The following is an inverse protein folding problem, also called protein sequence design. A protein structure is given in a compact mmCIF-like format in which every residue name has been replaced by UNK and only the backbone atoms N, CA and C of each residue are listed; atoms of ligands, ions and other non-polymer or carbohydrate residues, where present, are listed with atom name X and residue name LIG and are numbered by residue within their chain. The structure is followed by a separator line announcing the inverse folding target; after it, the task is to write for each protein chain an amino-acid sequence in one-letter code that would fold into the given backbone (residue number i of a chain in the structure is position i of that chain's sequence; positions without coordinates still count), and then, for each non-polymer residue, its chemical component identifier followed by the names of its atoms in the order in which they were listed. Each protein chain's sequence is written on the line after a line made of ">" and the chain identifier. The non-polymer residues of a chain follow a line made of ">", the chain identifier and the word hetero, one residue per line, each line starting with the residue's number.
data_IF_285250912569
#
_entry.id   IF_285250912569
#
_cell.length_a   1.000
_cell.length_b   1.000
_cell.length_c   1.000
_cell.angle_alpha   90.00
_cell.angle_beta   90.00
_cell.angle_gamma   90.00
#
_symmetry.space_group_name_H-M   'P 1'
#
loop_
_entity.id
_entity.type
_entity.pdbx_description
1 polymer ?
#
# COMPACT_ATOMS: atom_id res chain seq x y z
N UNK A 1 -23.06 -28.35 3.68
CA UNK A 1 -22.22 -28.76 4.51
C UNK A 1 -20.81 -27.54 3.89
N UNK A 2 -20.27 -26.84 5.06
CA UNK A 2 -19.22 -26.01 5.10
C UNK A 2 -17.91 -26.56 4.61
N UNK A 3 -17.16 -26.05 4.37
CA UNK A 3 -16.15 -26.39 3.85
C UNK A 3 -14.92 -26.87 5.31
N UNK A 4 -15.01 -25.97 6.14
CA UNK A 4 -14.86 -26.66 7.40
C UNK A 4 -14.80 -27.78 8.01
N UNK A 5 -15.78 -28.82 7.55
CA UNK A 5 -16.32 -29.91 7.43
C UNK A 5 -15.36 -30.83 6.61
N UNK A 6 -15.08 -30.37 5.59
CA UNK A 6 -14.40 -30.87 4.92
C UNK A 6 -12.79 -30.44 5.57
N UNK A 7 -12.54 -29.61 5.16
CA UNK A 7 -11.08 -29.27 5.78
C UNK A 7 -10.71 -28.60 6.91
N UNK A 8 -10.40 -29.58 8.02
CA UNK A 8 -10.12 -28.60 9.34
C UNK A 8 -8.87 -27.63 9.33
N UNK A 9 -8.63 -27.39 8.53
CA UNK A 9 -7.39 -26.14 8.27
C UNK A 9 -8.26 -24.97 7.59
N UNK A 10 -9.44 -25.26 6.72
CA UNK A 10 -10.47 -23.96 6.37
C UNK A 10 -11.26 -23.89 7.64
N UNK A 11 -10.98 -22.81 7.88
CA UNK A 11 -11.65 -21.92 9.34
C UNK A 11 -12.16 -20.96 8.79
N UNK A 12 -14.29 -20.74 9.36
CA UNK A 12 -14.52 -19.92 8.56
C UNK A 12 -13.98 -18.95 9.10
N UNK A 13 -14.34 -17.27 8.55
CA UNK A 13 -13.82 -15.95 9.06
C UNK A 13 -15.20 -15.84 10.16
N UNK A 14 -14.88 -15.39 11.13
CA UNK A 14 -15.65 -15.11 12.47
C UNK A 14 -14.81 -14.85 13.75
N UNK A 15 -15.45 -14.49 14.61
CA UNK A 15 -14.85 -14.59 16.48
C UNK A 15 -15.59 -15.32 16.82
N UNK A 16 -15.10 -15.91 17.55
CA UNK A 16 -15.30 -17.11 18.29
C UNK A 16 -15.39 -17.03 19.66
N UNK A 17 -14.31 -16.03 20.21
CA UNK A 17 -13.98 -16.06 21.60
C UNK A 17 -14.97 -15.15 22.04
N UNK A 18 -15.50 -15.34 23.34
CA UNK A 18 -16.30 -14.37 24.32
C UNK A 18 -15.70 -13.64 25.40
N UNK A 19 -14.24 -14.15 25.39
CA UNK A 19 -13.13 -13.33 26.33
C UNK A 19 -12.30 -12.33 26.08
N UNK A 20 -13.08 -11.42 25.40
CA UNK A 20 -12.47 -10.38 24.12
C UNK A 20 -12.27 -9.32 24.54
N UNK A 21 -11.28 -8.21 25.27
CA UNK A 21 -11.54 -6.81 25.44
C UNK A 21 -11.04 -6.06 23.88
N UNK A 22 -12.03 -5.07 23.44
CA UNK A 22 -11.69 -4.68 21.99
C UNK A 22 -11.62 -3.05 22.44
N UNK A 23 -10.56 -2.74 21.39
CA UNK A 23 -9.75 -1.33 21.85
C UNK A 23 -9.78 -0.81 20.19
N UNK A 24 -10.54 0.20 20.19
CA UNK A 24 -10.50 0.85 18.52
C UNK A 24 -8.60 1.36 18.24
N UNK A 25 -8.48 1.17 17.13
CA UNK A 25 -7.07 1.43 16.67
C UNK A 25 -6.86 2.79 16.62
N UNK A 26 -7.30 3.56 16.16
CA UNK A 26 -7.59 5.08 16.01
C UNK A 26 -6.84 5.96 17.38
N UNK A 27 -6.38 5.60 18.31
CA UNK A 27 -5.57 6.25 19.46
C UNK A 27 -4.23 5.43 19.98
N UNK A 28 -3.96 5.45 20.56
CA UNK A 28 -2.87 5.02 21.73
C UNK A 28 -3.70 4.30 22.71
N UNK A 29 -2.97 2.78 22.85
CA UNK A 29 -1.49 2.83 22.56
C UNK A 29 -0.87 2.08 21.36
N UNK A 30 -2.11 2.01 20.24
CA UNK A 30 -1.80 1.34 18.27
C UNK A 30 -0.94 2.55 18.10
N UNK A 31 0.11 2.38 17.19
CA UNK A 31 1.08 3.28 16.55
C UNK A 31 0.31 3.27 15.08
N UNK A 32 -0.10 4.33 14.10
CA UNK A 32 -0.77 4.09 13.03
C UNK A 32 0.33 4.70 12.22
N UNK A 33 0.79 4.44 11.00
CA UNK A 33 1.85 4.34 10.62
C UNK A 33 1.45 4.33 8.77
N UNK A 34 2.04 4.98 7.89
CA UNK A 34 1.40 5.33 6.59
C UNK A 34 0.16 5.90 6.17
N UNK A 35 -0.44 6.03 7.24
CA UNK A 35 -2.65 6.75 6.95
C UNK A 35 -2.50 7.76 8.43
N UNK A 36 -3.36 8.46 8.26
CA UNK A 36 -4.17 8.95 9.75
C UNK A 36 -5.74 8.75 9.86
N UNK A 37 -5.20 9.12 11.13
CA UNK A 37 -7.11 8.91 11.18
C UNK A 37 -7.86 10.27 10.85
N UNK A 38 -8.60 10.53 9.86
CA UNK A 38 -9.29 12.09 9.78
C UNK A 38 -10.83 12.01 10.82
N UNK A 39 -10.70 13.02 11.71
CA UNK A 39 -11.91 13.07 12.14
C UNK A 39 -12.96 13.12 11.60
N UNK A 40 -12.71 14.62 10.86
CA UNK A 40 -13.45 15.03 9.67
C UNK A 40 -14.29 14.26 8.82
N UNK A 41 -13.19 13.07 8.57
CA UNK A 41 -13.30 12.41 7.34
C UNK A 41 -14.67 10.73 7.59
N UNK A 42 -14.43 10.84 9.00
CA UNK A 42 -14.29 9.43 10.23
C UNK A 42 -13.95 8.29 9.69
N UNK A 43 -12.70 8.29 8.84
CA UNK A 43 -12.01 7.35 8.52
C UNK A 43 -10.16 7.57 8.53
N UNK A 44 -9.41 6.43 7.86
CA UNK A 44 -8.13 6.63 7.72
C UNK A 44 -7.88 6.99 6.48
N UNK A 45 -7.41 8.03 6.24
CA UNK A 45 -6.86 8.52 4.89
C UNK A 45 -5.13 8.67 4.43
N UNK A 46 -4.62 8.27 3.46
CA UNK A 46 -3.26 8.44 3.30
C UNK A 46 -2.99 9.94 2.74
N UNK A 47 -3.91 11.07 2.57
CA UNK A 47 -3.41 11.93 2.07
C UNK A 47 -4.65 13.10 2.67
N UNK A 48 -4.45 14.59 2.62
CA UNK A 48 -5.73 15.23 3.12
C UNK A 48 -6.44 15.59 1.45
N UNK A 49 -7.93 15.43 1.67
CA UNK A 49 -8.75 15.69 0.39
C UNK A 49 -8.41 16.72 -0.24
N UNK A 50 -8.40 17.96 0.45
CA UNK A 50 -8.57 19.47 -0.24
C UNK A 50 -6.62 19.13 -0.85
N UNK A 51 -5.86 18.52 -0.91
CA UNK A 51 -4.84 18.25 -1.61
C UNK A 51 -4.87 17.43 -2.75
N UNK A 52 -5.63 16.38 -2.42
CA UNK A 52 -6.15 15.43 -3.41
C UNK A 52 -6.56 16.58 -4.56
N UNK A 53 -7.89 16.61 -4.05
CA UNK A 53 -8.88 17.82 -4.69
C UNK A 53 -7.44 18.91 -5.93
N UNK A 54 -6.57 19.42 -5.38
CA UNK A 54 -5.70 20.33 -5.96
C UNK A 54 -5.02 19.67 -7.15
N UNK A 55 -4.65 18.47 -6.83
CA UNK A 55 -3.82 17.17 -7.10
C UNK A 55 -4.59 17.22 -8.74
N UNK A 56 -5.78 16.54 -8.49
CA UNK A 56 -6.70 15.67 -9.79
C UNK A 56 -7.41 14.53 -8.91
N UNK A 57 -8.97 14.49 -9.97
CA UNK A 57 -9.72 13.47 -9.67
C UNK A 57 -9.15 11.93 -9.19
N UNK A 58 -8.37 11.31 -9.76
CA UNK A 58 -7.35 10.06 -9.43
C UNK A 58 -7.01 10.25 -7.77
N UNK A 59 -6.45 11.20 -7.54
CA UNK A 59 -5.53 11.47 -6.11
C UNK A 59 -7.14 11.37 -5.23
N UNK A 60 -7.98 12.41 -5.41
CA UNK A 60 -8.94 12.48 -4.38
C UNK A 60 -9.88 11.35 -4.43
N UNK A 61 -9.99 10.04 -5.80
CA UNK A 61 -10.84 9.18 -5.04
C UNK A 61 -10.01 7.77 -4.60
N UNK A 62 -8.02 7.99 -4.40
CA UNK A 62 -7.28 7.52 -3.99
C UNK A 62 -7.04 7.73 -2.49
N UNK A 63 -8.01 9.08 -2.05
CA UNK A 63 -7.46 9.87 -0.61
C UNK A 63 -7.73 8.65 0.14
N UNK A 64 -8.81 7.86 0.70
CA UNK A 64 -9.18 7.26 1.53
C UNK A 64 -8.75 5.62 1.30
N UNK A 65 -7.91 5.03 0.53
CA UNK A 65 -7.27 3.76 0.12
C UNK A 65 -6.57 3.58 1.38
N UNK A 66 -6.14 2.75 1.83
CA UNK A 66 -5.34 2.13 3.20
C UNK A 66 -3.96 1.55 2.40
N UNK A 67 -3.80 2.10 1.02
CA UNK A 67 -2.42 1.15 0.70
C UNK A 67 -1.49 1.66 1.47
N UNK A 68 0.00 0.93 2.37
CA UNK A 68 0.97 1.20 3.08
C UNK A 68 0.31 1.45 4.35
N UNK A 69 -0.82 1.78 4.60
CA UNK A 69 -1.39 1.80 5.78
C UNK A 69 -1.04 0.87 6.72
N UNK A 70 -0.59 0.68 7.74
CA UNK A 70 -0.25 -0.51 8.98
C UNK A 70 -0.59 0.28 10.12
N UNK A 71 -1.43 -0.46 11.21
CA UNK A 71 -1.35 -0.51 12.73
C UNK A 71 -0.43 -1.57 13.65
N UNK A 72 0.53 -1.05 14.51
CA UNK A 72 1.26 -2.05 15.28
C UNK A 72 1.31 -1.49 17.05
N UNK A 73 1.35 -2.51 17.00
CA UNK A 73 1.33 -2.71 18.48
C UNK A 73 1.98 -4.05 19.07
N UNK A 74 2.08 -4.02 20.61
CA UNK A 74 2.51 -5.23 21.06
C UNK A 74 1.44 -5.61 22.43
N UNK A 75 1.57 -6.65 22.27
CA UNK A 75 0.62 -7.49 23.20
C UNK A 75 1.34 -9.26 23.59
N UNK A 76 0.54 -9.46 25.14
CA UNK A 76 0.95 -10.90 25.48
C UNK A 76 -0.22 -11.62 24.92
N UNK A 77 -1.46 -11.33 24.26
CA UNK A 77 -2.61 -11.94 24.26
C UNK A 77 -1.79 -13.43 23.16
N UNK A 78 -2.30 -14.87 23.80
CA UNK A 78 -1.80 -15.88 22.83
C UNK A 78 -3.10 -15.60 21.63
N UNK A 79 -3.77 -14.53 21.65
CA UNK A 79 -4.76 -14.70 20.64
C UNK A 79 -5.42 -13.33 20.47
N UNK A 80 -4.90 -12.78 18.90
CA UNK A 80 -5.90 -11.31 18.15
C UNK A 80 -7.06 -11.51 17.72
N UNK A 81 -8.25 -10.81 17.84
CA UNK A 81 -9.39 -10.47 16.96
C UNK A 81 -9.39 -9.52 16.76
N UNK A 82 -9.82 -9.19 15.43
CA UNK A 82 -10.02 -7.80 14.64
C UNK A 82 -11.46 -7.60 13.71
N UNK A 83 -11.93 -6.60 14.17
CA UNK A 83 -12.84 -5.71 13.20
C UNK A 83 -12.71 -4.89 12.71
N UNK A 84 -13.39 -4.82 11.14
CA UNK A 84 -12.61 -4.13 10.21
C UNK A 84 -14.24 -3.67 9.77
N UNK A 85 -14.28 -2.31 9.45
CA UNK A 85 -15.14 -1.49 8.85
C UNK A 85 -14.81 -1.00 7.94
N UNK A 86 -14.55 -1.28 6.67
CA UNK A 86 -14.76 -0.29 5.77
C UNK A 86 -15.64 -0.11 4.49
N UNK A 87 -14.94 0.33 3.39
CA UNK A 87 -15.99 0.89 2.32
C UNK A 87 -16.16 -0.67 1.11
N UNK A 88 -17.05 -0.54 0.36
CA UNK A 88 -16.90 -1.01 -0.95
C UNK A 88 -15.17 -0.33 -2.36
N UNK A 89 -14.49 -1.46 -2.02
CA UNK A 89 -13.19 -0.82 -2.99
C UNK A 89 -14.04 -0.50 -4.46
N UNK A 90 -13.43 0.74 -4.97
CA UNK A 90 -13.67 0.90 -6.63
C UNK A 90 -12.55 1.05 -7.28
N UNK A 91 -12.59 0.49 -8.57
CA UNK A 91 -11.16 0.60 -9.11
C UNK A 91 -10.59 -0.28 -10.14
N UNK A 92 -10.10 0.37 -11.46
CA UNK A 92 -9.59 -0.59 -12.19
C UNK A 92 -9.17 -2.11 -11.90
N UNK A 93 -8.88 -2.56 -10.55
CA UNK A 93 -8.24 -3.67 -10.36
C UNK A 93 -9.14 -4.80 -10.22
N UNK A 94 -10.43 -4.55 -9.97
CA UNK A 94 -11.29 -5.24 -9.71
C UNK A 94 -11.66 -6.70 -10.41
N UNK A 95 -11.56 -7.26 -11.57
CA UNK A 95 -11.01 -8.37 -12.52
C UNK A 95 -9.69 -8.60 -12.20
N UNK A 96 -8.66 -8.48 -11.84
CA UNK A 96 -7.46 -8.72 -11.01
C UNK A 96 -6.69 -9.32 -9.91
N UNK A 97 -7.80 -8.01 -8.78
CA UNK A 97 -7.20 -8.10 -7.72
C UNK A 97 -9.01 -8.78 -6.94
N UNK A 98 -7.80 -10.11 -6.04
CA UNK A 98 -8.86 -10.83 -5.26
C UNK A 98 -10.00 -9.74 -3.49
N UNK A 99 -10.49 -10.85 -3.01
CA UNK A 99 -11.21 -9.60 -2.21
C UNK A 99 -10.26 -9.76 -0.77
N UNK A 100 -8.65 -10.57 -0.71
CA UNK A 100 -7.99 -10.00 0.43
C UNK A 100 -7.48 -9.12 -0.17
N UNK A 101 -6.95 -8.54 -1.33
CA UNK A 101 -5.92 -7.67 -1.95
C UNK A 101 -7.14 -6.41 -1.34
N UNK A 102 -8.47 -6.30 -1.99
CA UNK A 102 -9.41 -5.27 -1.84
C UNK A 102 -9.58 -4.61 -0.55
N UNK A 103 -9.44 -5.68 0.50
CA UNK A 103 -10.40 -5.52 2.04
C UNK A 103 -9.73 -5.67 2.97
N UNK A 104 -9.16 -6.87 2.85
CA UNK A 104 -8.53 -8.18 3.54
C UNK A 104 -7.41 -7.20 4.69
N UNK A 105 -7.04 -7.34 5.96
CA UNK A 105 -6.06 -7.13 6.87
C UNK A 105 -4.92 -8.02 7.08
N UNK A 106 -4.00 -8.02 6.62
CA UNK A 106 -2.58 -8.69 6.98
C UNK A 106 -2.07 -8.91 8.33
N UNK A 107 -1.74 -9.93 8.93
CA UNK A 107 -1.17 -9.57 10.12
C UNK A 107 0.36 -10.75 10.10
N UNK A 108 0.76 -9.90 10.72
CA UNK A 108 2.28 -10.10 10.91
C UNK A 108 3.00 -10.08 12.66
N UNK A 109 3.66 -11.08 12.73
CA UNK A 109 4.35 -10.86 14.38
C UNK A 109 5.71 -10.65 13.66
N UNK A 110 6.56 -9.66 13.95
CA UNK A 110 7.57 -8.96 13.57
C UNK A 110 8.11 -8.95 11.93
N UNK A 111 8.35 -10.01 11.60
CA UNK A 111 8.55 -10.29 10.07
C UNK A 111 7.92 -11.52 9.36
N UNK A 112 6.95 -11.97 10.30
CA UNK A 112 6.46 -13.64 10.20
C UNK A 112 4.85 -13.32 9.85
N UNK A 113 4.35 -13.63 8.88
CA UNK A 113 3.24 -13.84 8.41
C UNK A 113 2.44 -14.78 9.06
N UNK A 114 1.28 -13.91 10.20
CA UNK A 114 0.55 -15.39 11.43
C UNK A 114 -0.39 -15.64 10.23
N UNK A 115 -1.19 -14.88 9.52
CA UNK A 115 -2.55 -15.18 8.81
C UNK A 115 -3.15 -13.86 8.39
N UNK A 116 -4.55 -13.64 7.81
CA UNK A 116 -5.36 -12.82 6.74
C UNK A 116 -6.80 -12.56 7.42
N UNK A 117 -7.24 -11.72 7.48
CA UNK A 117 -8.97 -11.57 7.70
C UNK A 117 -9.28 -10.98 6.51
N UNK A 118 -10.26 -11.33 5.74
CA UNK A 118 -11.08 -10.46 5.13
C UNK A 118 -12.24 -10.78 4.64
N UNK A 119 -13.31 -10.10 4.26
CA UNK A 119 -14.97 -9.97 3.81
C UNK A 119 -14.53 -11.97 3.34
N UNK A 120 -15.98 -12.37 3.65
CA UNK A 120 -16.55 -13.31 2.47
C UNK A 120 -16.74 -12.28 1.16
N UNK A 121 -17.40 -13.09 0.09
CA UNK A 121 -18.39 -12.17 -1.14
C UNK A 121 -19.47 -11.93 -0.77
N UNK A 122 -20.37 -12.40 0.16
CA UNK A 122 -21.62 -11.93 0.31
C UNK A 122 -22.18 -10.68 1.47
N UNK A 123 -20.66 -10.25 2.09
CA UNK A 123 -20.60 -9.11 3.00
C UNK A 123 -20.21 -8.10 1.88
N UNK A 124 -19.82 -8.01 1.00
CA UNK A 124 -19.33 -7.03 -0.12
C UNK A 124 -21.12 -7.23 -0.80
N UNK A 125 -21.29 -7.84 -1.16
CA UNK A 125 -22.41 -8.44 -2.17
C UNK A 125 -23.73 -7.49 -1.13
N UNK A 126 -23.82 -7.83 0.23
CA UNK A 126 -24.54 -7.05 0.39
C UNK A 126 -24.40 -5.37 1.07
N UNK A 127 -23.06 -5.16 0.87
CA UNK A 127 -22.77 -4.31 1.26
C UNK A 127 -23.29 -3.22 -0.24
N UNK A 128 -23.26 -3.49 -1.42
CA UNK A 128 -23.53 -3.28 -2.56
C UNK A 128 -24.82 -2.84 -2.84
N UNK A 129 -26.39 -3.99 -2.23
CA UNK A 129 -27.26 -3.92 -2.15
C UNK A 129 -27.73 -4.19 -4.08
N UNK A 130 -28.85 -3.66 -4.03
CA UNK A 130 -29.39 -3.81 -5.58
C UNK A 130 -28.46 -2.83 -6.68
N UNK A 131 -27.66 -1.94 -6.08
CA UNK A 131 -26.70 -1.19 -7.05
C UNK A 131 -26.09 -2.03 -8.12
N UNK A 132 -26.24 -1.75 -9.16
CA UNK A 132 -25.52 -2.64 -10.41
C UNK A 132 -23.75 -2.20 -10.22
N UNK A 133 -22.84 -3.07 -10.22
CA UNK A 133 -21.81 -3.28 -10.11
C UNK A 133 -21.14 -2.29 -11.09
N UNK A 134 -21.37 -2.16 -12.13
CA UNK A 134 -21.43 -1.32 -13.62
C UNK A 134 -21.35 0.31 -12.63
N UNK A 135 -22.31 0.30 -11.82
CA UNK A 135 -22.21 2.00 -11.57
C UNK A 135 -20.45 2.56 -10.58
N UNK A 136 -19.90 1.23 -10.37
CA UNK A 136 -18.51 0.90 -9.54
C UNK A 136 -17.47 1.47 -11.08
N UNK A 137 -18.18 1.82 -11.85
CA UNK A 137 -17.10 2.03 -13.18
C UNK A 137 -16.66 3.63 -13.55
N UNK A 138 -15.59 4.35 -13.16
CA UNK A 138 -15.43 5.71 -13.79
C UNK A 138 -15.13 6.31 -12.30
N UNK A 139 -14.17 7.43 -12.40
CA UNK A 139 -13.49 8.44 -11.46
C UNK A 139 -14.66 8.84 -10.54
N UNK A 140 -16.14 9.96 -11.68
CA UNK A 140 -16.88 10.58 -10.70
C UNK A 140 -17.72 10.07 -9.99
N UNK A 141 -18.12 8.64 -10.27
CA UNK A 141 -18.82 7.56 -9.48
C UNK A 141 -18.23 7.22 -8.34
N UNK A 142 -16.85 7.05 -8.16
CA UNK A 142 -16.26 6.38 -7.00
C UNK A 142 -15.83 7.60 -6.22
N UNK A 143 -15.63 8.86 -6.64
CA UNK A 143 -15.64 9.89 -5.71
C UNK A 143 -17.11 10.69 -4.67
N UNK A 144 -18.20 10.05 -5.72
CA UNK A 144 -19.53 9.88 -5.35
C UNK A 144 -19.48 9.03 -4.03
N UNK A 145 -19.32 7.82 -4.37
CA UNK A 145 -19.06 6.92 -3.11
C UNK A 145 -18.43 6.83 -2.15
N UNK A 146 -17.26 7.55 -2.41
CA UNK A 146 -16.16 8.12 -1.24
C UNK A 146 -17.17 9.24 0.05
N UNK A 147 -18.07 10.10 -0.90
CA UNK A 147 -18.52 10.93 0.34
C UNK A 147 -19.93 9.74 0.72
N UNK A 148 -20.72 9.13 -0.12
CA UNK A 148 -21.51 7.90 0.81
C UNK A 148 -20.97 6.97 1.89
N UNK A 149 -19.62 7.20 1.34
CA UNK A 149 -19.04 6.18 2.51
C UNK A 149 -18.78 7.04 3.77
N UNK A 150 -18.50 8.08 3.41
CA UNK A 150 -18.23 8.99 5.12
C UNK A 150 -19.23 9.31 5.60
N UNK A 151 -20.44 9.61 4.81
CA UNK A 151 -22.25 9.34 5.05
C UNK A 151 -22.13 8.34 5.86
N UNK A 152 -21.64 6.97 5.75
CA UNK A 152 -22.00 6.08 6.65
C UNK A 152 -22.52 4.68 5.21
N UNK A 153 -22.83 4.95 4.21
CA UNK A 153 -23.30 3.88 3.41
C UNK A 153 -21.89 3.04 2.51
N UNK A 154 -22.47 1.89 1.99
CA UNK A 154 -21.67 0.96 1.63
C UNK A 154 -20.52 0.15 2.28
N UNK A 155 -20.97 0.10 3.00
CA UNK A 155 -20.13 -0.50 4.66
C UNK A 155 -19.96 -2.30 4.01
N UNK A 156 -18.48 -2.49 4.03
CA UNK A 156 -18.51 -4.07 4.37
C UNK A 156 -17.59 -3.92 5.90
N UNK A 157 -18.63 -4.71 6.23
CA UNK A 157 -17.69 -5.36 7.86
C UNK A 157 -17.68 -6.60 7.83
N UNK A 158 -16.54 -6.97 8.87
CA UNK A 158 -15.93 -8.18 8.49
C UNK A 158 -15.11 -8.19 10.15
N UNK A 159 -14.74 -9.80 10.32
CA UNK A 159 -13.89 -9.90 11.35
C UNK A 159 -13.33 -11.41 11.21
N UNK A 160 -12.16 -11.51 11.96
CA UNK A 160 -11.88 -12.61 12.10
C UNK A 160 -10.93 -12.74 13.40
N UNK A 161 -10.40 -13.96 13.72
CA UNK A 161 -9.58 -14.07 14.69
C UNK A 161 -8.00 -14.79 14.07
N UNK A 162 -7.33 -14.60 15.02
CA UNK A 162 -5.49 -15.18 14.84
C UNK A 162 -5.17 -15.97 16.08
N UNK A 163 -4.80 -17.34 16.24
CA UNK A 163 -4.06 -17.84 17.86
C UNK A 163 -2.65 -17.80 17.18
N UNK A 164 -1.80 -17.38 18.09
CA UNK A 164 -0.39 -17.61 18.25
C UNK A 164 -0.20 -18.80 18.73
N UNK A 165 -0.74 -19.21 19.29
CA UNK A 165 -0.49 -20.68 20.33
C UNK A 165 -0.14 -21.98 19.25
N UNK A 166 -0.27 -22.14 18.06
CA UNK A 166 -0.12 -23.29 16.93
C UNK A 166 1.00 -22.69 16.60
N UNK A 167 1.88 -21.72 16.70
CA UNK A 167 3.26 -21.36 16.56
C UNK A 167 4.49 -21.58 17.96
N UNK A 168 4.81 -22.40 17.96
CA UNK A 168 5.28 -22.72 19.32
C UNK A 168 7.04 -22.24 18.97
N UNK A 169 7.31 -21.91 18.10
CA UNK A 169 8.28 -20.60 17.96
C UNK A 169 7.95 -19.24 18.20
N UNK A 170 7.15 -18.90 18.63
CA UNK A 170 6.97 -17.48 19.18
C UNK A 170 6.53 -17.64 20.90
N UNK A 171 7.21 -16.68 21.07
CA UNK A 171 6.67 -16.11 22.44
C UNK A 171 6.24 -14.73 22.87
N UNK A 172 5.30 -14.55 23.43
CA UNK A 172 4.85 -12.99 24.08
C UNK A 172 6.19 -12.35 24.71
N UNK A 173 6.25 -11.53 24.59
CA UNK A 173 5.38 -10.74 23.78
C UNK A 173 5.49 -10.44 22.56
N UNK A 174 4.15 -10.56 21.66
CA UNK A 174 4.20 -10.09 20.33
C UNK A 174 4.58 -9.00 19.60
N UNK A 175 5.45 -8.78 18.94
CA UNK A 175 4.98 -7.87 17.59
C UNK A 175 4.14 -7.07 16.48
N UNK A 176 3.04 -7.37 16.88
CA UNK A 176 1.88 -7.08 15.75
C UNK A 176 1.89 -6.04 14.73
N UNK A 177 1.73 -5.97 13.72
CA UNK A 177 1.97 -5.01 12.75
C UNK A 177 0.73 -6.07 11.91
N UNK A 178 -0.59 -4.80 11.69
CA UNK A 178 -1.81 -5.21 10.84
C UNK A 178 -1.77 -4.22 9.47
N UNK A 179 -1.56 -4.69 8.42
CA UNK A 179 -1.24 -4.27 7.07
C UNK A 179 -2.40 -4.09 6.73
N UNK A 180 -3.34 -2.84 6.19
CA UNK A 180 -4.47 -2.22 6.00
C UNK A 180 -4.87 -2.48 4.42
N UNK A 181 -6.16 -2.88 4.00
CA UNK A 181 -6.47 -2.97 2.54
C UNK A 181 -5.10 -2.38 1.52
N UNK A 182 -5.36 -2.53 0.52
CA UNK A 182 -5.00 -1.80 -0.27
C UNK A 182 -5.48 -0.77 -0.91
N UNK A 183 -6.90 -1.48 -1.63
CA UNK A 183 -7.83 -0.28 -2.35
C UNK A 183 -9.27 -0.34 -1.44
N UNK A 184 -9.39 -0.98 -0.68
CA UNK A 184 -10.55 -0.72 0.34
C UNK A 184 -10.51 0.44 0.99
N UNK A 185 -11.68 1.73 1.56
CA UNK A 185 -11.21 2.75 2.36
C UNK A 185 -11.27 2.08 3.79
N UNK A 186 -10.82 2.15 4.96
CA UNK A 186 -11.00 2.38 6.15
C UNK A 186 -11.39 3.15 7.27
N UNK A 187 -12.80 3.00 7.83
CA UNK A 187 -13.27 3.74 8.67
C UNK A 187 -12.87 2.87 10.22
N UNK A 188 -13.01 1.97 10.45
CA UNK A 188 -12.91 1.37 11.70
C UNK A 188 -11.98 0.43 11.52
N UNK A 189 -11.08 0.01 12.79
CA UNK A 189 -10.45 -1.28 13.02
C UNK A 189 -10.52 -1.14 14.43
N UNK A 190 -10.89 -2.43 15.46
CA UNK A 190 -11.29 -2.99 16.62
C UNK A 190 -10.21 -3.98 16.77
N UNK A 191 -9.23 -3.88 17.09
CA UNK A 191 -8.88 -5.09 18.00
C UNK A 191 -8.84 -5.84 19.28
N UNK A 192 -9.05 -6.47 19.33
CA UNK A 192 -9.89 -7.71 20.51
C UNK A 192 -8.43 -8.46 21.07
N UNK A 193 -7.95 -8.46 22.33
CA UNK A 193 -7.19 -9.36 23.22
C UNK A 193 -8.24 -10.19 24.17
N UNK A 194 -7.65 -11.47 24.44
CA UNK A 194 -8.05 -11.97 25.80
C UNK A 194 -7.96 -11.11 27.03
N UNK A 195 -8.99 -11.40 27.61
CA UNK A 195 -9.29 -10.36 29.12
C UNK A 195 -7.75 -11.01 30.02
N UNK A 196 -7.96 -9.92 30.65
CA UNK A 196 -6.69 -9.88 31.54
C UNK A 196 -5.09 -9.78 30.59
N UNK A 197 -4.74 -9.91 28.96
CA UNK A 197 -3.96 -9.21 28.39
C UNK A 197 -4.17 -7.78 28.43
N UNK A 198 -2.48 -7.48 27.80
CA UNK A 198 -1.85 -6.08 27.86
C UNK A 198 -1.67 -5.94 26.17
N UNK A 199 -1.88 -4.41 25.61
CA UNK A 199 -1.37 -4.03 24.49
C UNK A 199 -1.25 -2.67 25.11
N UNK A 200 0.40 -2.95 24.40
CA UNK A 200 1.20 -1.80 24.83
C UNK A 200 2.00 -1.51 23.30
N UNK A 201 2.21 0.44 23.22
CA UNK A 201 3.18 0.72 22.13
C UNK A 201 3.90 -0.33 21.27
N UNK A 202 4.55 -0.59 19.95
CA UNK A 202 5.36 -1.31 19.45
C UNK A 202 6.57 -0.76 19.30
N UNK A 203 7.39 -1.43 19.45
CA UNK A 203 9.03 -1.07 19.12
C UNK A 203 9.21 -0.44 18.30
N UNK A 204 10.21 0.79 18.01
CA UNK A 204 10.64 2.22 16.83
C UNK A 204 10.92 1.32 15.89
N UNK A 205 10.95 1.90 14.59
CA UNK A 205 11.19 1.37 13.95
C UNK A 205 12.89 1.46 13.88
N UNK A 206 13.86 0.78 13.02
CA UNK A 206 15.44 1.15 13.09
C UNK A 206 15.61 2.97 12.09
N UNK A 207 14.87 2.72 11.53
CA UNK A 207 14.68 4.42 10.53
C UNK A 207 13.50 5.33 11.38
N UNK A 208 14.01 6.21 11.41
CA UNK A 208 12.80 7.69 11.87
C UNK A 208 11.76 8.06 11.37
N UNK A 209 12.72 8.06 10.00
CA UNK A 209 11.71 8.96 9.13
C UNK A 209 11.14 7.88 7.96
N UNK A 210 10.29 7.98 7.11
CA UNK A 210 9.45 7.07 6.39
C UNK A 210 10.46 7.22 4.77
N UNK A 211 10.34 6.15 4.21
CA UNK A 211 10.31 6.38 2.63
C UNK A 211 9.29 6.96 1.92
N UNK A 212 9.18 7.94 0.89
CA UNK A 212 8.21 7.90 0.04
C UNK A 212 8.55 7.52 -1.48
N UNK A 213 7.00 6.36 -1.13
CA UNK A 213 6.71 5.70 -2.41
C UNK A 213 5.84 6.70 -3.49
N UNK A 214 6.31 7.48 -4.45
CA UNK A 214 5.45 7.97 -5.30
C UNK A 214 5.39 6.89 -7.28
N UNK A 215 4.00 6.84 -7.18
CA UNK A 215 3.66 5.78 -8.33
C UNK A 215 2.66 5.56 -9.05
N UNK A 216 2.35 4.31 -9.56
CA UNK A 216 1.08 4.04 -10.15
C UNK A 216 0.38 2.96 -9.84
N UNK A 217 -0.73 1.88 -10.00
CA UNK A 217 -1.35 0.88 -9.62
C UNK A 217 -0.43 0.16 -8.73
N UNK A 218 0.87 0.15 -9.42
CA UNK A 218 2.26 -1.21 -8.85
C UNK A 218 2.58 -0.24 -7.74
N UNK A 219 3.05 0.67 -7.41
CA UNK A 219 3.58 1.29 -6.25
C UNK A 219 2.14 1.08 -5.20
N UNK A 220 0.85 1.51 -5.95
CA UNK A 220 -0.45 1.14 -4.81
C UNK A 220 -0.63 -0.02 -4.15
N UNK A 221 -0.18 -1.11 -4.97
CA UNK A 221 0.05 -2.30 -4.83
C UNK A 221 -1.34 -3.55 -5.41
N UNK A 222 -1.15 -3.03 -6.61
CA UNK A 222 -2.48 -3.82 -7.33
C UNK A 222 -1.69 -4.99 -7.56
N UNK A 223 -3.09 -6.17 -7.57
CA UNK A 223 -3.06 -7.31 -8.27
C UNK A 223 -1.82 -8.07 -6.74
N UNK A 224 -1.31 -7.65 -6.05
CA UNK A 224 -0.59 -8.36 -4.82
C UNK A 224 -1.75 -9.16 -4.57
N UNK A 225 -1.52 -10.31 -3.81
CA UNK A 225 -2.74 -11.44 -3.26
C UNK A 225 -3.32 -10.94 -1.83
N UNK A 226 -2.85 -10.01 -1.24
CA UNK A 226 -3.01 -9.31 -0.16
C UNK A 226 -2.23 -8.51 0.13
N UNK A 227 -2.64 -7.37 1.12
CA UNK A 227 -1.82 -6.25 2.05
C UNK A 227 -0.50 -7.08 2.43
N UNK A 228 0.42 -6.02 2.24
CA UNK A 228 2.13 -6.55 2.64
C UNK A 228 2.66 -7.66 1.92
N UNK A 229 1.82 -7.72 0.51
CA UNK A 229 2.69 -8.81 -0.36
C UNK A 229 3.29 -7.79 -1.80
N UNK A 230 2.87 -6.47 -1.54
CA UNK A 230 2.84 -5.64 -2.17
C UNK A 230 4.43 -5.09 -1.96
N UNK A 231 5.18 -4.79 -2.88
CA UNK A 231 6.71 -4.29 -2.49
C UNK A 231 7.02 -3.04 -1.52
N UNK A 232 6.11 -1.97 -1.83
CA UNK A 232 6.45 -1.18 -0.75
C UNK A 232 6.18 -1.55 1.14
N UNK A 233 5.06 -2.48 1.26
CA UNK A 233 4.99 -3.12 2.63
C UNK A 233 6.12 -4.35 2.50
N UNK A 234 6.64 -4.96 1.80
CA UNK A 234 7.71 -5.90 1.65
C UNK A 234 9.19 -4.87 2.23
N UNK A 235 9.40 -4.29 0.96
CA UNK A 235 10.73 -3.06 1.58
C UNK A 235 10.27 -2.57 3.01
N UNK A 236 9.09 -2.69 3.80
CA UNK A 236 9.30 -1.29 4.92
C UNK A 236 9.59 -3.00 6.08
N UNK A 237 9.12 -4.03 5.57
CA UNK A 237 9.84 -5.22 6.78
C UNK A 237 10.83 -5.66 6.62
N UNK A 238 11.73 -5.30 5.21
CA UNK A 238 12.85 -5.70 4.75
C UNK A 238 13.95 -5.07 5.63
N UNK A 239 13.41 -3.92 5.70
CA UNK A 239 14.31 -2.47 5.60
C UNK A 239 14.26 -2.06 7.53
N UNK A 240 13.11 -2.58 7.91
CA UNK A 240 12.62 -1.69 9.42
C UNK A 240 12.77 -0.79 9.49
N UNK A 241 12.04 -0.18 8.18
CA UNK A 241 11.45 1.25 8.05
C UNK A 241 10.27 1.69 7.97
N UNK A 242 9.36 2.79 8.48
CA UNK A 242 8.59 3.34 7.80
C UNK A 242 7.99 3.39 6.63
N UNK A 243 6.97 3.57 5.96
CA UNK A 243 6.77 3.51 4.56
C UNK A 243 5.73 4.74 4.42
N UNK A 244 5.98 5.57 3.17
CA UNK A 244 4.28 6.55 2.92
C UNK A 244 4.38 6.01 1.08
N UNK A 245 3.20 5.52 1.03
CA UNK A 245 2.35 5.14 -0.50
C UNK A 245 1.57 6.32 -0.63
N UNK A 246 1.75 6.52 -1.66
CA UNK A 246 1.47 8.04 -2.72
C UNK A 246 1.14 7.39 -4.10
N UNK A 247 1.26 5.74 -3.88
CA UNK A 247 0.77 4.95 -5.55
C UNK A 247 -0.79 5.10 -5.63
N UNK A 248 -0.76 6.01 -7.19
CA UNK A 248 -2.08 6.07 -7.64
C UNK A 248 -2.59 5.62 -8.51
N UNK A 249 -3.31 4.62 -8.67
CA UNK A 249 -3.61 3.70 -9.87
C UNK A 249 -4.47 4.79 -11.07
N UNK A 250 -3.88 4.71 -12.12
CA UNK A 250 -3.89 5.42 -13.80
C UNK A 250 -3.49 6.57 -13.35
N UNK A 251 -2.91 7.29 -12.27
CA UNK A 251 -3.14 8.67 -11.82
C UNK A 251 -2.03 9.30 -11.88
N UNK A 252 -1.12 8.70 -11.94
CA UNK A 252 0.40 9.27 -11.50
C UNK A 252 1.49 9.33 -12.69
N UNK A 253 1.25 10.70 -13.15
CA UNK A 253 2.08 11.09 -14.16
C UNK A 253 2.58 12.23 -14.21
N UNK A 254 3.43 12.82 -13.07
CA UNK A 254 3.72 14.03 -12.37
C UNK A 254 3.05 14.90 -12.90
N UNK A 255 3.81 16.24 -12.71
CA UNK A 255 3.05 17.54 -12.94
C UNK A 255 3.04 18.21 -11.73
N UNK A 256 2.97 19.76 -11.73
CA UNK A 256 3.13 20.81 -10.93
C UNK A 256 2.47 20.73 -9.45
N UNK A 257 1.34 20.46 -9.18
CA UNK A 257 0.24 19.99 -7.73
C UNK A 257 0.98 18.85 -7.42
N UNK A 258 1.23 17.59 -7.71
CA UNK A 258 1.77 16.65 -6.98
C UNK A 258 3.11 16.76 -6.73
N UNK A 259 4.06 17.37 -7.63
CA UNK A 259 5.47 17.73 -6.79
C UNK A 259 5.51 18.82 -5.85
N UNK A 260 4.68 19.80 -5.58
CA UNK A 260 4.49 21.24 -4.72
C UNK A 260 3.89 19.89 -3.33
N UNK A 261 3.10 18.87 -3.73
CA UNK A 261 2.60 18.26 -2.29
C UNK A 261 3.87 17.31 -1.98
N UNK A 262 4.60 16.94 -2.98
CA UNK A 262 5.57 15.68 -2.19
C UNK A 262 6.86 17.13 -2.20
N UNK A 263 6.97 17.77 -2.16
CA UNK A 263 8.09 19.01 -1.83
C UNK A 263 7.53 19.43 -0.38
N UNK A 264 6.04 19.41 0.27
CA UNK A 264 5.78 19.55 1.71
C UNK A 264 6.33 18.39 2.36
N UNK A 265 6.58 17.37 2.24
CA UNK A 265 7.13 16.09 3.32
C UNK A 265 8.42 16.00 3.33
N UNK A 266 8.54 15.65 4.46
CA UNK A 266 10.38 15.21 5.04
C UNK A 266 10.61 14.02 5.04
N UNK A 267 10.68 12.89 3.93
CA UNK A 267 10.69 11.64 4.05
C UNK A 267 12.82 11.33 3.97
N UNK A 268 12.83 10.25 4.47
CA UNK A 268 14.36 9.77 3.75
C UNK A 268 14.53 9.06 2.97
N UNK A 269 13.91 9.02 2.21
CA UNK A 269 14.03 8.95 0.69
C UNK A 269 12.40 9.67 -0.17
N UNK A 270 12.67 9.75 -1.58
CA UNK A 270 11.75 10.05 -2.52
C UNK A 270 12.14 8.48 -3.24
N UNK A 271 11.37 7.37 -3.73
CA UNK A 271 10.88 6.61 -4.19
C UNK A 271 9.99 7.08 -5.17
N UNK A 272 10.50 7.36 -6.86
CA UNK A 272 9.72 7.55 -7.58
C UNK A 272 10.03 6.34 -8.82
N UNK A 273 8.50 5.88 -9.14
CA UNK A 273 8.09 4.89 -9.70
C UNK A 273 6.87 5.05 -10.62
N UNK A 274 6.68 6.15 -11.58
CA UNK A 274 5.35 6.64 -12.10
C UNK A 274 5.44 6.53 -13.98
N UNK A 275 6.43 6.03 -14.49
CA UNK A 275 6.51 5.96 -16.11
C UNK A 275 5.40 5.20 -16.92
N UNK A 276 5.06 4.15 -15.44
CA UNK A 276 3.91 2.92 -15.79
C UNK A 276 2.43 3.92 -16.19
N UNK A 277 2.52 4.94 -15.95
CA UNK A 277 1.14 6.30 -16.24
C UNK A 277 1.31 7.14 -16.97
N UNK A 278 2.57 7.50 -17.24
CA UNK A 278 2.80 8.30 -18.29
C UNK A 278 2.48 7.70 -19.78
N UNK A 279 2.01 9.14 -20.34
CA UNK A 279 1.14 7.95 -21.66
C UNK A 279 2.12 8.10 -22.76
N UNK A 280 2.97 8.61 -22.80
CA UNK A 280 4.49 8.52 -23.33
C UNK A 280 5.65 9.35 -23.12
N UNK A 281 6.83 8.66 -23.97
CA UNK A 281 8.04 9.28 -23.50
C UNK A 281 7.91 10.62 -23.47
N UNK A 282 7.16 11.61 -24.48
CA UNK A 282 7.44 13.06 -24.91
C UNK A 282 6.59 13.28 -23.41
N UNK A 283 5.71 13.43 -22.31
CA UNK A 283 5.44 13.28 -21.34
C UNK A 283 6.01 13.00 -20.30
N UNK A 284 6.91 12.21 -20.24
CA UNK A 284 8.01 12.50 -19.36
C UNK A 284 9.14 12.93 -19.20
N UNK A 285 9.72 13.47 -20.71
CA UNK A 285 10.32 14.64 -21.11
C UNK A 285 10.48 15.55 -20.42
N UNK A 286 8.73 15.78 -20.32
CA UNK A 286 8.10 17.29 -19.44
C UNK A 286 7.78 17.08 -18.34
N UNK A 287 7.99 16.04 -17.62
CA UNK A 287 7.28 16.07 -16.50
C UNK A 287 8.79 15.42 -15.58
N UNK A 288 9.73 14.99 -15.79
CA UNK A 288 10.46 13.79 -14.95
C UNK A 288 11.68 14.83 -14.27
N UNK A 289 12.51 15.52 -15.37
CA UNK A 289 13.29 16.36 -14.66
C UNK A 289 12.76 18.05 -14.38
N UNK A 290 11.50 18.19 -14.02
CA UNK A 290 11.37 19.53 -13.48
C UNK A 290 10.58 18.54 -12.10
N UNK A 291 9.73 17.97 -11.89
CA UNK A 291 9.67 17.13 -10.92
C UNK A 291 10.73 16.76 -10.03
N UNK A 292 12.19 16.18 -10.56
CA UNK A 292 13.45 15.95 -9.83
C UNK A 292 13.78 17.50 -9.53
N UNK A 293 13.74 18.78 -10.22
CA UNK A 293 13.94 20.08 -9.72
C UNK A 293 13.70 20.72 -8.51
N UNK A 294 11.72 20.30 -8.38
CA UNK A 294 11.06 21.00 -7.53
C UNK A 294 11.73 20.09 -5.97
N UNK A 295 11.72 18.92 -5.87
CA UNK A 295 12.02 18.12 -4.98
C UNK A 295 13.44 18.26 -4.61
N UNK A 296 14.40 18.83 -4.98
CA UNK A 296 15.66 18.95 -4.93
C UNK A 296 15.93 20.35 -4.80
N UNK A 297 15.34 21.55 -5.60
CA UNK A 297 15.34 22.63 -4.42
C UNK A 297 14.63 22.27 -3.01
N UNK A 298 12.92 21.51 -2.59
CA UNK A 298 12.66 21.97 -1.55
C UNK A 298 14.03 20.63 -0.51
N UNK A 299 14.18 19.81 -0.70
CA UNK A 299 15.28 19.14 -0.16
C UNK A 299 16.81 18.93 -0.50
N UNK A 300 17.89 19.87 0.03
CA UNK A 300 18.71 19.93 -0.77
C UNK A 300 19.53 18.64 -1.18
N UNK A 301 19.45 17.86 0.45
CA UNK A 301 20.08 16.55 0.27
C UNK A 301 19.00 15.09 0.77
N UNK A 302 18.21 15.43 0.65
CA UNK A 302 17.21 14.27 0.95
C UNK A 302 17.71 13.02 -0.33
N UNK A 303 17.81 11.90 -0.70
CA UNK A 303 17.89 10.81 -1.52
C UNK A 303 16.92 10.93 -2.14
N UNK A 304 17.08 10.86 -3.73
CA UNK A 304 15.75 10.33 -4.96
C UNK A 304 16.06 9.39 -5.89
N UNK A 305 15.14 7.92 -5.40
CA UNK A 305 15.97 7.27 -6.48
C UNK A 305 14.62 7.13 -6.98
N UNK A 306 14.89 6.70 -8.51
CA UNK A 306 14.44 6.71 -9.92
C UNK A 306 14.33 5.37 -10.39
N UNK A 307 13.00 4.84 -10.96
CA UNK A 307 13.07 3.62 -11.04
C UNK A 307 12.29 3.25 -12.70
N UNK A 308 12.66 3.17 -13.91
CA UNK A 308 11.99 2.22 -14.93
C UNK A 308 11.04 1.46 -14.59
N UNK A 309 10.36 1.23 -15.61
CA UNK A 309 9.08 0.50 -15.91
C UNK A 309 9.93 -1.15 -15.56
N UNK A 310 9.33 -1.10 -14.47
CA UNK A 310 10.08 -3.21 -14.47
C UNK A 310 9.62 -4.05 -15.07
N UNK A 311 8.20 -3.85 -16.13
CA UNK A 311 7.23 -5.17 -16.96
C UNK A 311 7.60 -4.17 -18.31
N UNK A 312 8.73 -5.08 -18.96
CA UNK A 312 8.73 -4.99 -20.48
C UNK A 312 7.54 -5.20 -21.05
N UNK A 313 6.60 -4.34 -21.49
CA UNK A 313 5.65 -4.68 -22.29
C UNK A 313 6.15 -4.83 -23.54
N UNK A 314 5.83 -5.89 -24.17
CA UNK A 314 6.55 -5.68 -25.85
C UNK A 314 5.54 -5.21 -26.90
N UNK A 315 4.53 -4.47 -25.91
CA UNK A 315 3.75 -3.76 -26.85
C UNK A 315 4.20 -2.54 -26.92
N UNK A 316 4.58 -1.96 -26.06
CA UNK A 316 5.38 -0.18 -25.56
C UNK A 316 6.49 -0.19 -27.08
N UNK A 317 6.09 0.41 -28.04
CA UNK A 317 7.49 0.84 -28.62
C UNK A 317 8.59 2.01 -28.07
N UNK A 318 7.73 2.37 -26.93
CA UNK A 318 9.06 3.80 -26.54
C UNK A 318 9.53 3.16 -25.00
N UNK A 319 9.47 1.98 -24.85
CA UNK A 319 10.16 1.76 -23.38
C UNK A 319 11.32 1.73 -23.39
N UNK A 320 12.00 1.34 -24.00
CA UNK A 320 14.04 2.29 -24.06
C UNK A 320 14.03 3.64 -24.06
N UNK A 321 13.27 3.81 -25.03
CA UNK A 321 12.94 5.88 -24.37
C UNK A 321 12.42 6.23 -23.10
N UNK A 322 11.55 5.68 -22.69
CA UNK A 322 11.37 6.05 -21.32
C UNK A 322 12.63 5.88 -20.04
N UNK A 323 13.16 4.67 -20.23
CA UNK A 323 14.38 4.41 -19.49
C UNK A 323 15.27 5.60 -19.94
N UNK A 324 15.80 5.99 -21.17
CA UNK A 324 16.21 6.94 -21.61
C UNK A 324 16.45 8.28 -20.54
N UNK A 325 14.58 8.42 -20.90
CA UNK A 325 14.50 10.14 -20.07
C UNK A 325 14.55 9.68 -18.78
N UNK A 326 14.37 8.91 -18.29
CA UNK A 326 14.31 8.34 -16.53
C UNK A 326 16.14 8.95 -15.81
N UNK A 327 17.00 7.99 -16.56
CA UNK A 327 18.70 7.83 -17.36
C UNK A 327 18.56 8.95 -17.11
N UNK A 328 18.62 9.77 -18.07
CA UNK A 328 18.88 11.39 -18.53
C UNK A 328 18.69 12.50 -17.22
N UNK A 329 18.01 11.98 -16.53
CA UNK A 329 17.60 12.89 -15.14
C UNK A 329 18.03 12.81 -14.31
N UNK A 330 18.47 11.71 -14.12
CA UNK A 330 20.02 11.38 -13.03
C UNK A 330 21.18 11.52 -13.48
N UNK A 331 21.16 11.73 -14.70
CA UNK A 331 22.81 11.79 -15.54
C UNK A 331 23.13 13.16 -15.01
N UNK A 332 22.08 14.08 -15.28
CA UNK A 332 22.11 15.31 -15.94
C UNK A 332 21.85 16.00 -14.22
N UNK A 333 21.31 15.40 -13.32
CA UNK A 333 21.42 15.92 -11.89
C UNK A 333 22.78 15.44 -11.18
N UNK A 334 23.45 14.79 -11.57
CA UNK A 334 25.09 14.06 -11.01
C UNK A 334 25.61 15.32 -11.76
N UNK A 335 26.29 15.80 -13.27
CA UNK A 335 26.51 16.42 -13.97
C UNK A 335 26.43 17.99 -13.13
N UNK A 336 25.41 18.29 -12.69
CA UNK A 336 24.84 19.19 -11.90
C UNK A 336 25.60 19.45 -10.19
N UNK A 337 26.37 17.86 -9.85
CA UNK A 337 27.02 17.99 -8.60
C UNK A 337 26.07 17.04 -7.45
N UNK A 338 24.88 16.57 -8.18
CA UNK A 338 24.16 16.26 -7.41
C UNK A 338 24.76 14.70 -6.87
N UNK A 339 25.03 14.10 -5.52
CA UNK A 339 25.54 13.25 -5.23
C UNK A 339 24.61 11.99 -4.56
N UNK A 340 23.59 12.81 -4.17
CA UNK A 340 21.97 11.86 -3.40
C UNK A 340 20.75 11.75 -4.82
N UNK A 341 21.32 11.16 -5.91
CA UNK A 341 20.10 11.09 -6.90
C UNK A 341 20.85 9.52 -7.61
N UNK A 342 19.71 8.59 -7.55
CA UNK A 342 19.96 7.43 -8.03
C UNK A 342 18.95 6.62 -9.37
N UNK A 343 19.36 5.77 -10.29
CA UNK A 343 19.05 5.15 -11.09
C UNK A 343 18.81 3.70 -10.51
N UNK A 344 17.71 2.95 -10.84
CA UNK A 344 17.27 1.64 -11.06
C UNK A 344 17.00 1.25 -12.41
N UNK A 345 17.31 0.36 -12.97
CA UNK A 345 16.94 0.17 -14.43
C UNK A 345 16.26 -0.97 -14.02
N UNK A 346 14.29 -0.94 -14.52
CA UNK A 346 13.57 -1.80 -13.87
C UNK A 346 13.17 -2.76 -14.96
N UNK A 347 13.88 -2.65 -16.02
CA UNK A 347 13.83 -3.23 -17.83
C UNK A 347 14.62 -4.89 -16.73
N UNK A 348 15.26 -4.63 -15.86
CA UNK A 348 16.84 -5.75 -15.68
C UNK A 348 15.87 -6.54 -14.42
N UNK A 349 14.54 -6.29 -13.83
CA UNK A 349 13.80 -6.69 -12.60
C UNK A 349 13.32 -8.45 -12.76
N UNK A 350 12.41 -8.19 -13.98
CA UNK A 350 12.15 -9.95 -14.42
C UNK A 350 13.26 -10.45 -15.15
N UNK A 351 13.21 -11.40 -14.75
CA UNK A 351 14.10 -12.61 -15.65
C UNK A 351 13.26 -12.75 -17.11
N UNK A 352 13.82 -12.58 -18.69
CA UNK A 352 13.14 -12.71 -19.32
C UNK A 352 12.27 -13.82 -19.45
N UNK A 353 12.55 -15.06 -19.15
CA UNK A 353 11.78 -16.27 -19.63
C UNK A 353 10.77 -16.18 -17.98
N UNK A 354 10.90 -15.81 -17.28
CA UNK A 354 9.66 -15.38 -16.28
C UNK A 354 8.81 -13.97 -16.17
N UNK A 355 8.97 -13.16 -17.47
CA UNK A 355 8.96 -11.59 -17.41
C UNK A 355 6.83 -12.14 -17.42
N UNK A 356 6.03 -12.71 -18.12
CA UNK A 356 4.78 -12.97 -17.68
C UNK A 356 4.49 -13.71 -16.56
N UNK A 357 5.17 -14.43 -15.62
CA UNK A 357 5.14 -15.38 -15.30
C UNK A 357 4.91 -14.58 -13.55
N UNK A 358 6.04 -13.10 -13.57
CA UNK A 358 5.68 -12.19 -12.52
C UNK A 358 4.24 -11.24 -12.64
N UNK A 359 3.46 -10.75 -13.40
CA UNK A 359 2.48 -10.08 -13.61
C UNK A 359 1.02 -11.11 -13.81
N UNK A 360 0.19 -10.10 -13.78
CA UNK A 360 -1.08 -11.34 -13.85
C UNK A 360 -1.89 -10.84 -15.27
N UNK A 361 -1.48 -9.93 -16.11
CA UNK A 361 -2.05 -9.15 -17.26
C UNK A 361 -0.86 -8.60 -18.15
N UNK A 362 0.46 -9.23 -17.74
CA UNK A 362 1.40 -8.52 -18.57
C UNK A 362 1.76 -7.80 -18.43
N UNK A 363 1.59 -6.28 -17.23
CA UNK A 363 1.49 -5.10 -16.76
C UNK A 363 1.68 -4.91 -15.49
N UNK A 364 0.65 -5.69 -14.19
CA UNK A 364 0.79 -5.47 -12.86
C UNK A 364 1.82 -6.85 -12.49
N UNK A 365 2.12 -6.53 -11.28
CA UNK A 365 2.67 -7.58 -10.75
C UNK A 365 1.89 -8.47 -10.26
N UNK A 366 2.33 -10.05 -9.81
CA UNK A 366 1.92 -10.72 -9.01
C UNK A 366 2.74 -10.88 -7.65
N UNK A 367 2.34 -11.66 -6.75
CA UNK A 367 3.15 -11.88 -5.23
C UNK A 367 4.72 -11.94 -5.85
N UNK A 368 5.02 -12.37 -7.17
CA UNK A 368 6.18 -13.28 -7.69
C UNK A 368 7.03 -12.07 -7.78
N UNK A 369 6.62 -11.19 -8.75
CA UNK A 369 6.98 -9.99 -9.31
C UNK A 369 7.27 -9.00 -8.49
N UNK A 370 6.85 -8.63 -7.01
CA UNK A 370 6.42 -7.96 -6.15
C UNK A 370 7.59 -8.47 -5.56
N UNK A 371 7.80 -9.59 -5.13
CA UNK A 371 9.13 -10.22 -3.95
C UNK A 371 10.21 -9.85 -5.23
N UNK A 372 10.49 -10.00 -6.12
CA UNK A 372 11.68 -9.60 -7.04
C UNK A 372 12.12 -8.24 -7.07
N UNK A 373 11.03 -7.29 -6.99
CA UNK A 373 10.79 -5.71 -7.25
C UNK A 373 11.59 -5.23 -5.99
N UNK A 374 11.08 -5.94 -4.71
CA UNK A 374 11.61 -5.65 -3.28
C UNK A 374 13.37 -6.24 -2.89
N UNK A 375 13.40 -7.25 -3.68
CA UNK A 375 14.29 -7.89 -3.55
C UNK A 375 15.93 -7.03 -4.58
N UNK A 376 15.46 -6.47 -5.85
CA UNK A 376 16.13 -5.52 -6.51
C UNK A 376 16.20 -4.10 -5.85
N UNK A 377 15.26 -3.85 -4.95
CA UNK A 377 15.64 -2.30 -4.79
C UNK A 377 15.77 -2.58 -3.00
N UNK A 378 15.58 -3.28 -2.64
CA UNK A 378 16.32 -3.74 -1.01
C UNK A 378 17.66 -2.82 -1.16
N UNK A 379 18.74 -3.52 -1.61
CA UNK A 379 20.26 -3.48 -1.76
C UNK A 379 20.27 -1.32 -1.54
N UNK A 380 19.84 -0.89 -2.80
CA UNK A 380 19.63 0.32 -2.97
C UNK A 380 19.42 1.27 -1.72
N UNK A 381 18.36 0.70 -1.22
CA UNK A 381 17.89 0.95 -0.07
C UNK A 381 18.46 1.45 1.26
N UNK A 382 18.88 0.38 1.25
CA UNK A 382 19.26 -0.19 2.40
C UNK A 382 20.81 0.15 2.43
N UNK A 383 21.73 0.62 1.51
CA UNK A 383 23.05 1.00 1.42
C UNK A 383 22.90 2.67 1.42
N UNK A 384 21.47 3.30 1.28
CA UNK A 384 21.14 4.63 0.95
C UNK A 384 20.63 5.00 3.26
N UNK A 385 20.11 4.40 3.11
CA UNK A 385 19.76 4.25 4.74
C UNK A 385 20.93 4.45 5.99
N UNK A 386 21.85 3.25 5.37
CA UNK A 386 22.85 3.21 6.22
C UNK A 386 24.21 3.99 6.39
N UNK A 387 24.03 5.03 5.16
CA UNK A 387 24.75 6.40 5.25
C UNK A 387 24.55 7.57 5.73
#
# INVERSE_FOLDING_TARGET
>A
MGIEQIDKNFKPSGVSSNDLVWQNCNKPPFDVRGVYYSKKDNCYMRFPADEGEKIGLGYMVYADCSAGGRIRFTTNSPKIAIKVVGRVAEGVCSSSSGLTNLYGVSVYNGKKFMGKIAPELKNVLSAVGETPLTYFAGAETAYTRMQDFRDGKFKVEFAGEISFEKHTDLKPPYDITLCLPLYGGVREVLVGVQEGSTITPPPKYKHDKYICFYGSSITHGGCATRPGNDYVNLLSRMLDTDVYNIGVTGSARGGRAIEQFMAKLDPSIYFIDYDHNAPDAEHLRKTHYPLYQTLRKAHPETPIVFVSKVSVDYYLNDYQERIEVIRSTVEKAKEDGDKNVYFIDGSKIFPFELCGDCTIDGCHPNDLGFMLMAKAFYPVLKDILEK
#
